data_IF_303677259117
#
_entry.id   IF_303677259117
#
_cell.length_a   1.000
_cell.length_b   1.000
_cell.length_c   1.000
_cell.angle_alpha   90.00
_cell.angle_beta   90.00
_cell.angle_gamma   90.00
#
_symmetry.space_group_name_H-M   'P 1'
#
loop_
_entity.id
_entity.type
_entity.pdbx_description
1 polymer ?
#
# COMPACT_ATOMS: atom_id res chain seq x y z
N UNK A 1 6.71 -7.49 -19.19
CA UNK A 1 5.78 -6.62 -19.61
C UNK A 1 5.26 -6.07 -18.06
N UNK A 2 5.56 -4.53 -17.73
CA UNK A 2 5.52 -3.98 -16.34
C UNK A 2 4.77 -3.04 -16.53
N UNK A 3 3.09 -2.91 -15.66
CA UNK A 3 2.57 -2.27 -15.37
C UNK A 3 2.34 -1.23 -16.44
N UNK A 4 2.01 -1.21 -17.70
CA UNK A 4 1.47 0.52 -18.51
C UNK A 4 -0.01 0.07 -18.45
N UNK A 5 -0.62 -0.14 -17.88
CA UNK A 5 -2.01 -0.11 -17.30
C UNK A 5 -2.61 1.34 -16.66
N UNK A 6 -4.01 1.97 -17.23
CA UNK A 6 -4.00 2.83 -16.17
C UNK A 6 -3.81 2.69 -14.51
N UNK A 7 -3.36 4.22 -13.99
CA UNK A 7 -3.51 3.31 -12.64
C UNK A 7 -5.37 3.82 -12.11
N UNK A 8 -6.06 2.58 -11.37
CA UNK A 8 -7.06 2.58 -11.11
C UNK A 8 -7.53 2.89 -9.12
N UNK A 9 -6.30 2.07 -8.98
CA UNK A 9 -6.39 2.34 -7.33
C UNK A 9 -5.12 2.50 -7.12
N UNK A 10 -4.87 3.88 -6.14
CA UNK A 10 -3.89 4.20 -5.25
C UNK A 10 -4.42 4.06 -3.94
N UNK A 11 -2.86 3.26 -3.29
CA UNK A 11 -2.95 3.22 -1.86
C UNK A 11 -2.01 3.92 -1.00
N UNK A 12 -2.41 4.62 -0.27
CA UNK A 12 -1.62 5.91 0.50
C UNK A 12 -1.11 4.90 2.17
N UNK A 13 -0.03 5.41 2.85
CA UNK A 13 0.25 4.71 3.78
C UNK A 13 -0.12 5.82 4.82
N UNK A 14 -0.76 5.94 5.94
CA UNK A 14 -1.01 6.91 6.59
C UNK A 14 -0.86 6.63 8.32
N UNK A 15 -1.10 7.73 9.07
CA UNK A 15 -0.93 7.44 10.69
C UNK A 15 -2.41 7.47 10.88
N UNK A 16 -3.23 7.90 10.50
CA UNK A 16 -4.77 8.13 10.92
C UNK A 16 -5.82 7.89 9.71
N UNK A 17 -7.05 7.50 9.83
CA UNK A 17 -8.01 7.54 8.74
C UNK A 17 -8.41 7.90 8.08
N UNK A 18 -8.06 8.57 8.05
CA UNK A 18 -8.65 10.73 6.53
C UNK A 18 -7.44 10.66 5.92
N UNK A 19 -8.40 11.40 4.65
CA UNK A 19 -7.08 11.55 3.49
C UNK A 19 -6.41 12.46 3.88
N UNK A 20 -6.54 13.68 4.91
CA UNK A 20 -5.70 14.52 4.98
C UNK A 20 -4.86 14.23 6.46
N UNK A 21 -4.28 12.92 6.81
CA UNK A 21 -3.36 11.86 7.72
C UNK A 21 -1.88 12.28 6.94
N UNK A 22 -1.11 12.76 7.90
CA UNK A 22 0.14 12.70 7.42
C UNK A 22 0.62 10.95 6.79
N UNK A 23 1.37 11.01 5.67
CA UNK A 23 2.24 9.85 5.20
C UNK A 23 2.69 9.13 5.72
N UNK A 24 2.92 7.72 6.45
CA UNK A 24 3.01 6.80 7.07
C UNK A 24 4.73 6.29 6.55
N UNK A 25 5.86 7.02 6.94
CA UNK A 25 7.03 6.52 5.88
C UNK A 25 7.41 5.20 5.72
N UNK A 26 6.86 4.31 7.15
CA UNK A 26 6.95 2.36 6.93
C UNK A 26 5.94 1.51 6.46
N UNK A 27 6.30 1.56 4.90
CA UNK A 27 4.84 1.06 4.47
C UNK A 27 4.59 -0.77 4.97
N UNK A 28 5.48 -1.50 5.24
CA UNK A 28 4.68 -2.83 6.24
C UNK A 28 4.19 -2.67 7.19
N UNK A 29 4.53 -1.16 8.06
CA UNK A 29 4.01 -1.34 9.20
C UNK A 29 3.20 0.00 9.49
N UNK A 30 2.64 0.60 8.47
CA UNK A 30 1.98 1.80 8.60
C UNK A 30 0.79 1.28 9.24
N UNK A 31 -0.18 1.90 10.17
CA UNK A 31 -1.34 1.78 11.33
C UNK A 31 -2.13 1.43 10.14
N UNK A 32 -2.66 2.40 9.28
CA UNK A 32 -3.07 2.78 7.81
C UNK A 32 -2.84 2.41 6.89
N UNK A 33 -3.50 2.02 6.00
CA UNK A 33 -3.31 2.05 4.31
C UNK A 33 -5.06 2.66 4.03
N UNK A 34 -4.42 4.04 3.12
CA UNK A 34 -5.72 4.59 2.71
C UNK A 34 -5.71 4.08 1.25
N UNK A 35 -6.86 3.32 0.61
CA UNK A 35 -7.01 3.33 -0.74
C UNK A 35 -7.77 4.03 -1.37
N UNK A 36 -7.67 5.14 -2.66
CA UNK A 36 -8.63 5.63 -3.12
C UNK A 36 -8.69 4.84 -4.86
N UNK A 37 -10.12 4.93 -5.03
CA UNK A 37 -10.00 4.28 -6.14
C UNK A 37 -10.35 5.52 -7.43
N UNK A 38 -9.70 5.62 -8.11
CA UNK A 38 -10.16 6.95 -9.07
C UNK A 38 -11.22 6.97 -10.44
N UNK A 39 -11.88 5.70 -10.18
CA UNK A 39 -12.71 5.40 -11.14
C UNK A 39 -14.57 6.06 -10.21
N UNK A 40 -14.10 5.59 -9.13
CA UNK A 40 -15.20 5.72 -8.07
C UNK A 40 -15.49 6.82 -7.29
N UNK A 41 -14.29 7.77 -6.88
CA UNK A 41 -13.79 8.20 -5.95
C UNK A 41 -14.32 8.02 -4.66
N UNK A 42 -14.09 6.89 -4.52
CA UNK A 42 -14.43 5.85 -3.29
C UNK A 42 -13.40 5.58 -2.56
N UNK A 43 -12.94 5.98 -1.11
CA UNK A 43 -12.11 5.55 -0.21
C UNK A 43 -12.20 4.48 0.48
N UNK A 44 -11.20 3.46 0.79
CA UNK A 44 -11.54 2.07 1.47
C UNK A 44 -9.78 2.33 2.23
N UNK A 45 -10.52 2.52 4.05
CA UNK A 45 -9.73 2.36 4.76
C UNK A 45 -8.78 0.83 5.42
N UNK A 46 -7.83 0.94 4.95
CA UNK A 46 -7.52 -0.72 5.63
C UNK A 46 -6.52 -0.47 7.08
N UNK A 47 -7.32 -1.04 8.17
CA UNK A 47 -6.35 -1.50 9.12
C UNK A 47 -5.15 -2.56 9.19
N UNK A 48 -4.07 -1.94 9.25
CA UNK A 48 -3.51 -2.86 9.52
C UNK A 48 -2.43 -3.21 10.36
N UNK A 49 -3.15 -2.89 11.78
CA UNK A 49 -2.97 -3.34 13.09
C UNK A 49 -1.87 -4.61 13.25
N UNK A 50 -2.39 -5.69 12.73
CA UNK A 50 -1.21 -6.95 12.40
C UNK A 50 -0.01 -6.93 11.78
N UNK A 51 0.46 -6.21 11.13
CA UNK A 51 1.37 -5.97 10.39
C UNK A 51 2.16 -4.97 11.49
N UNK A 52 1.30 -3.61 11.87
CA UNK A 52 1.99 -2.61 12.59
C UNK A 52 3.34 -3.88 13.56
N UNK A 53 2.71 -4.16 14.52
CA UNK A 53 3.54 -4.94 15.27
C UNK A 53 4.24 -6.33 15.45
N UNK A 54 3.95 -7.08 13.62
CA UNK A 54 4.47 -8.06 13.42
C UNK A 54 6.13 -8.12 14.12
N UNK A 55 6.50 -9.46 14.01
CA UNK A 55 7.66 -9.89 14.52
C UNK A 55 8.74 -9.34 13.35
N UNK A 56 8.03 -9.94 11.79
CA UNK A 56 8.54 -10.36 10.67
C UNK A 56 7.51 -10.21 9.68
N UNK A 57 7.88 -9.89 8.26
CA UNK A 57 7.48 -10.36 7.25
C UNK A 57 5.97 -9.14 6.98
N UNK A 58 5.99 -8.34 7.93
CA UNK A 58 5.22 -6.97 7.85
C UNK A 58 4.79 -6.18 6.25
N UNK A 59 6.17 -6.23 5.77
CA UNK A 59 5.58 -5.42 4.34
C UNK A 59 5.93 -6.96 3.73
N UNK A 60 5.28 -7.96 3.54
CA UNK A 60 5.40 -9.11 2.85
C UNK A 60 3.88 -9.28 2.74
N UNK A 61 3.72 -9.13 3.47
CA UNK A 61 1.95 -9.33 4.34
C UNK A 61 1.31 -8.18 3.80
N UNK A 62 1.59 -7.28 3.93
CA UNK A 62 1.19 -5.84 3.55
C UNK A 62 1.18 -5.99 2.18
N UNK A 63 1.99 -6.11 1.48
CA UNK A 63 2.26 -6.22 -0.15
C UNK A 63 1.23 -7.25 -0.83
N UNK A 64 1.07 -7.84 -0.16
CA UNK A 64 0.33 -9.24 -0.61
C UNK A 64 -1.01 -8.79 -0.59
N UNK A 65 -1.40 -8.52 0.91
CA UNK A 65 -2.76 -7.28 1.04
C UNK A 65 -3.17 -6.45 -0.36
N UNK A 66 -2.81 -6.08 -0.52
CA UNK A 66 -2.50 -4.29 -2.08
C UNK A 66 -2.45 -5.23 -3.15
N UNK A 67 -1.83 -6.48 -3.45
CA UNK A 67 -2.42 -7.44 -4.50
C UNK A 67 -3.61 -7.70 -4.69
N UNK A 68 -4.61 -8.36 -3.46
CA UNK A 68 -5.39 -8.96 -3.16
C UNK A 68 -6.79 -7.77 -3.45
N UNK A 69 -6.41 -6.63 -3.45
CA UNK A 69 -6.97 -5.67 -3.12
C UNK A 69 -7.29 -4.91 -4.42
N UNK A 70 -6.21 -5.59 -5.46
CA UNK A 70 -6.17 -4.98 -7.06
C UNK A 70 -5.70 -3.43 -6.67
N UNK A 71 -4.66 -3.13 -6.16
CA UNK A 71 -4.05 -2.21 -5.89
C UNK A 71 -3.16 -2.11 -7.14
N UNK A 72 -2.92 -0.32 -7.94
CA UNK A 72 -2.06 -0.83 -8.38
C UNK A 72 -1.00 1.10 -8.58
N UNK A 73 -1.03 1.26 -7.30
CA UNK A 73 0.59 2.38 -7.09
C UNK A 73 0.09 2.35 -5.72
N UNK A 74 1.55 2.20 -5.04
CA UNK A 74 1.49 2.45 -3.85
C UNK A 74 2.48 3.25 -3.29
N UNK A 75 1.81 4.42 -2.66
CA UNK A 75 2.54 6.01 -2.19
C UNK A 75 3.44 5.36 -0.99
N UNK A 76 4.28 5.78 -0.42
CA UNK A 76 4.77 5.58 0.60
C UNK A 76 6.21 6.11 0.92
N UNK A 77 6.85 6.10 2.18
CA UNK A 77 8.23 7.05 2.53
C UNK A 77 8.96 5.47 2.36
N UNK A 78 8.95 4.41 2.90
CA UNK A 78 10.12 3.29 2.40
C UNK A 78 9.75 2.05 2.28
N UNK A 79 9.70 1.25 0.97
CA UNK A 79 9.39 0.09 1.03
C UNK A 79 10.84 -0.79 1.31
N UNK A 80 10.77 -1.99 1.86
CA UNK A 80 11.77 -2.63 2.21
C UNK A 80 12.14 -4.06 0.94
N UNK A 81 13.12 -3.89 0.47
CA UNK A 81 13.59 -4.73 -0.69
C UNK A 81 12.35 -6.13 -1.19
N UNK A 82 12.26 -6.88 0.61
CA UNK A 82 11.39 -7.98 0.27
C UNK A 82 9.87 -7.40 0.10
N UNK A 83 9.70 -6.60 0.31
CA UNK A 83 8.07 -6.29 -0.29
C UNK A 83 7.86 -5.52 -1.19
N UNK A 84 9.09 -4.25 -1.53
CA UNK A 84 9.33 -4.34 -2.83
C UNK A 84 9.40 -5.35 -4.03
N UNK A 85 9.86 -6.85 -3.96
CA UNK A 85 9.89 -7.58 -4.82
C UNK A 85 8.73 -8.03 -5.18
N UNK A 86 7.66 -8.22 -3.98
CA UNK A 86 6.05 -8.74 -3.56
C UNK A 86 5.38 -7.94 -5.50
N UNK A 87 5.45 -6.29 -4.82
CA UNK A 87 4.60 -5.55 -5.44
C UNK A 87 5.12 -5.59 -6.86
N UNK A 88 6.42 -5.66 -6.80
CA UNK A 88 6.72 -5.88 -8.45
C UNK A 88 6.65 -7.22 -8.81
N UNK A 89 6.44 -8.15 -8.36
CA UNK A 89 5.88 -9.64 -8.88
C UNK A 89 4.31 -9.64 -9.33
N UNK A 90 3.62 -8.55 -8.95
CA UNK A 90 2.32 -8.36 -8.94
C UNK A 90 1.72 -7.45 -9.68
N UNK A 91 3.47 -6.65 -9.94
CA UNK A 91 3.02 -5.76 -10.97
C UNK A 91 2.42 -4.06 -10.58
N UNK A 92 2.22 -3.79 -9.33
CA UNK A 92 1.98 -2.80 -8.27
C UNK A 92 3.16 -1.80 -8.65
N UNK A 93 2.85 -0.84 -9.01
CA UNK A 93 3.76 0.38 -8.98
C UNK A 93 4.14 1.10 -7.86
N UNK A 94 5.29 1.47 -7.47
CA UNK A 94 5.68 1.84 -5.96
C UNK A 94 5.72 3.67 -6.21
N UNK A 95 5.42 4.56 -5.63
CA UNK A 95 6.07 5.82 -5.36
C UNK A 95 6.69 6.36 -3.85
N UNK A 96 7.71 7.07 -4.22
CA UNK A 96 8.25 7.58 -2.92
C UNK A 96 8.43 8.91 -3.06
#
# INVERSE_FOLDING_TARGET
CIGDGPVKKIAVTAFDKTPDSAVDERFGRARYIIIFDTESEETQVIDNLDNLNAAQGAGINTAQKMADLSVDLILSGHVGPKAFKVLQATGIQVGT
#
